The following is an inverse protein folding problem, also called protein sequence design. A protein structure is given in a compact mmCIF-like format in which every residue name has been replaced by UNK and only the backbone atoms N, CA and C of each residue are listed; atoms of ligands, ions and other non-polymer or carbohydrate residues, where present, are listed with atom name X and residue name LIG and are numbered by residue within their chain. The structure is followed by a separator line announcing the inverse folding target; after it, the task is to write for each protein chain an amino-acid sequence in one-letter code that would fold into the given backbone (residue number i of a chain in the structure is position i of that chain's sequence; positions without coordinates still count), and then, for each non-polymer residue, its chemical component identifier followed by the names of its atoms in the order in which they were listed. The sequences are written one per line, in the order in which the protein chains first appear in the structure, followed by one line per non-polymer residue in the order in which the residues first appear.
data_IF_526345515040
#
_entry.id   IF_526345515040
#
_cell.length_a   1.000
_cell.length_b   1.000
_cell.length_c   1.000
_cell.angle_alpha   90.00
_cell.angle_beta   90.00
_cell.angle_gamma   90.00
#
_symmetry.space_group_name_H-M   'P 1'
#
loop_
_entity.id
_entity.type
_entity.pdbx_description
1 polymer ?
#
# COMPACT_ATOMS: atom_id res chain seq x y z
N UNK A 1 21.96 -0.25 -12.50
CA UNK A 1 22.83 0.75 -11.27
C UNK A 1 22.66 -0.56 -10.42
N UNK A 2 23.85 -0.80 -10.15
CA UNK A 2 23.90 -2.09 -8.12
C UNK A 2 23.06 -0.93 -7.09
N UNK A 3 22.19 -1.15 -6.55
CA UNK A 3 21.89 -0.60 -5.54
C UNK A 3 22.90 -0.97 -4.24
N UNK A 4 23.09 0.04 -3.51
CA UNK A 4 23.93 -0.55 -2.50
C UNK A 4 22.70 -1.57 -1.61
N UNK A 5 23.72 -2.47 -0.75
CA UNK A 5 23.10 -3.83 0.06
C UNK A 5 21.64 -2.65 0.98
N UNK A 6 20.65 -2.89 0.71
CA UNK A 6 19.85 -2.01 1.41
C UNK A 6 20.00 -2.28 3.09
N UNK A 7 19.91 -0.74 3.80
CA UNK A 7 19.81 -0.72 5.10
C UNK A 7 18.59 -0.43 5.29
N UNK A 8 17.85 0.26 4.94
CA UNK A 8 16.34 0.88 5.46
C UNK A 8 16.08 1.38 4.09
N UNK A 9 14.54 0.69 4.13
CA UNK A 9 13.34 1.37 2.87
C UNK A 9 11.95 1.37 3.35
N UNK A 10 11.36 2.60 2.81
CA UNK A 10 9.92 2.88 3.26
C UNK A 10 9.64 2.72 1.82
N UNK A 11 8.60 2.15 1.55
CA UNK A 11 7.80 2.31 0.56
C UNK A 11 6.43 2.86 1.07
N UNK A 12 6.50 4.22 0.95
CA UNK A 12 5.00 4.57 0.99
C UNK A 12 3.90 5.00 0.16
N UNK A 13 2.96 3.93 0.23
CA UNK A 13 1.64 3.98 -0.90
C UNK A 13 0.67 4.67 -0.24
N UNK A 14 0.34 5.95 -1.48
CA UNK A 14 -0.89 6.49 -0.98
C UNK A 14 -2.20 6.37 -2.44
N UNK A 15 -3.19 5.61 -1.51
CA UNK A 15 -4.01 5.32 -2.61
C UNK A 15 -4.75 6.49 -3.13
N UNK A 16 -5.27 6.13 -3.93
CA UNK A 16 -5.62 7.36 -4.96
C UNK A 16 -5.08 8.78 -5.50
N UNK A 17 -4.15 8.43 -5.14
CA UNK A 17 -2.90 9.89 -5.36
C UNK A 17 -2.37 9.30 -6.80
N UNK A 18 -3.44 10.46 -7.51
CA UNK A 18 -2.39 10.58 -8.91
C UNK A 18 -1.47 11.33 -9.34
N UNK A 19 -0.73 10.76 -10.67
CA UNK A 19 0.54 11.44 -10.85
C UNK A 19 0.14 13.15 -11.03
N UNK A 20 -1.13 13.69 -12.20
CA UNK A 20 -1.22 14.66 -12.11
C UNK A 20 -1.44 15.70 -10.61
N UNK A 21 -2.11 14.84 -9.72
CA UNK A 21 -2.18 15.48 -8.44
C UNK A 21 -1.01 16.10 -7.61
N UNK A 22 -0.12 15.62 -8.00
CA UNK A 22 1.76 16.52 -7.48
C UNK A 22 1.66 17.87 -8.24
N UNK A 23 1.29 17.97 -9.33
CA UNK A 23 1.33 19.65 -9.74
C UNK A 23 0.15 19.95 -9.54
N UNK A 24 -0.95 19.13 -9.80
CA UNK A 24 -2.66 20.31 -9.58
C UNK A 24 -2.46 21.29 -8.21
N UNK A 25 -1.97 19.96 -7.70
CA UNK A 25 -2.46 20.70 -5.58
C UNK A 25 -1.49 20.96 -5.12
N UNK A 26 0.16 21.45 -6.14
CA UNK A 26 1.41 21.75 -4.89
C UNK A 26 1.35 22.41 -3.86
N UNK A 27 0.15 23.58 -4.21
CA UNK A 27 0.33 24.62 -2.77
C UNK A 27 -0.42 23.92 -1.74
N UNK A 28 -1.27 22.80 -1.83
CA UNK A 28 -1.59 21.78 -0.49
C UNK A 28 -0.51 21.14 -0.22
N UNK A 29 0.52 20.60 -1.02
CA UNK A 29 1.01 19.65 -0.59
C UNK A 29 2.58 20.07 -0.86
N UNK A 30 3.12 21.35 0.49
CA UNK A 30 4.74 22.17 0.51
C UNK A 30 5.76 21.07 0.71
N UNK A 31 5.28 20.14 1.30
CA UNK A 31 6.54 18.87 1.47
C UNK A 31 6.91 18.50 0.17
N UNK A 32 6.03 17.33 -0.02
CA UNK A 32 5.46 16.21 -1.30
C UNK A 32 5.94 17.20 -2.65
N UNK A 33 5.73 18.20 -2.82
CA UNK A 33 5.70 19.10 -4.45
C UNK A 33 7.20 19.33 -4.52
N UNK A 34 7.97 19.37 -3.21
CA UNK A 34 9.34 19.71 -3.20
C UNK A 34 10.51 18.31 -3.64
N UNK A 35 9.96 17.16 -3.51
CA UNK A 35 10.72 15.97 -3.17
C UNK A 35 11.19 15.81 -4.93
N UNK A 36 12.28 14.80 -4.81
CA UNK A 36 12.34 14.26 -6.14
C UNK A 36 11.25 13.50 -7.14
N UNK A 37 10.71 13.79 -8.27
CA UNK A 37 10.18 13.25 -9.45
C UNK A 37 10.91 12.50 -10.18
N UNK A 38 10.45 11.38 -9.92
CA UNK A 38 11.28 9.85 -11.13
C UNK A 38 10.21 9.70 -12.28
N UNK A 39 9.28 10.59 -12.42
CA UNK A 39 8.07 10.07 -12.96
C UNK A 39 7.19 9.36 -12.94
N UNK A 40 6.33 9.36 -14.18
CA UNK A 40 4.97 8.21 -14.32
C UNK A 40 5.04 6.95 -14.32
N UNK A 41 4.58 6.16 -13.63
CA UNK A 41 4.43 4.74 -14.28
C UNK A 41 2.77 4.57 -14.14
N UNK A 42 2.43 3.59 -14.92
CA UNK A 42 1.02 3.29 -14.94
C UNK A 42 0.95 2.08 -14.19
N UNK A 43 -0.39 1.85 -13.65
CA UNK A 43 -0.97 0.97 -12.62
C UNK A 43 -1.41 0.03 -13.74
N UNK A 44 -1.15 -1.72 -13.00
CA UNK A 44 -2.54 -2.78 -14.11
C UNK A 44 -3.80 -2.44 -14.40
N UNK A 45 -4.04 -2.96 -15.63
CA UNK A 45 -5.63 -2.89 -15.84
C UNK A 45 -5.94 -4.67 -15.16
N UNK A 46 -7.32 -4.24 -14.56
CA UNK A 46 -8.09 -3.22 -14.17
C UNK A 46 -7.27 -2.24 -13.34
N UNK A 47 -7.65 -0.87 -13.01
CA UNK A 47 -6.99 0.11 -12.34
C UNK A 47 -7.54 -0.29 -10.47
N UNK A 48 -8.39 -1.31 -10.18
CA UNK A 48 -8.40 -1.21 -8.80
C UNK A 48 -7.41 -1.46 -7.92
N UNK A 49 -7.82 -1.12 -6.28
CA UNK A 49 -6.71 -1.36 -5.79
C UNK A 49 -6.33 -3.05 -5.22
N UNK A 50 -6.85 -3.66 -5.33
CA UNK A 50 -7.14 -5.17 -5.25
C UNK A 50 -5.90 -5.74 -6.78
N UNK A 51 -6.41 -5.36 -7.70
CA UNK A 51 -5.37 -5.70 -8.60
C UNK A 51 -3.92 -5.00 -8.94
N UNK A 52 -4.01 -3.68 -8.06
CA UNK A 52 -2.86 -3.36 -8.25
C UNK A 52 -1.57 -3.22 -7.55
N UNK A 53 -2.33 -3.34 -5.97
CA UNK A 53 -1.72 -4.27 -4.98
C UNK A 53 -0.94 -5.06 -5.08
N UNK A 54 -2.15 -6.25 -5.29
CA UNK A 54 -1.33 -7.59 -5.75
C UNK A 54 -0.23 -7.95 -6.71
N UNK A 55 -0.52 -6.84 -8.29
CA UNK A 55 0.68 -6.52 -8.78
C UNK A 55 2.11 -6.19 -8.12
N UNK A 56 1.83 -5.09 -6.96
CA UNK A 56 2.92 -4.46 -6.24
C UNK A 56 3.54 -5.49 -5.42
N UNK A 57 2.84 -6.21 -4.72
CA UNK A 57 3.47 -7.03 -3.74
C UNK A 57 3.77 -8.86 -4.17
N UNK A 58 3.76 -9.10 -5.73
CA UNK A 58 4.33 -9.86 -6.27
C UNK A 58 4.95 -9.63 -7.50
N UNK A 59 4.59 -8.54 -7.98
CA UNK A 59 5.58 -8.28 -8.84
C UNK A 59 5.36 -8.97 -10.24
N UNK A 60 3.57 -9.77 -10.47
CA UNK A 60 3.50 -10.08 -11.37
C UNK A 60 2.32 -9.48 -12.00
N UNK A 61 1.81 -10.33 -13.38
CA UNK A 61 0.50 -9.36 -14.05
C UNK A 61 -0.76 -10.07 -13.65
N UNK A 62 -1.62 -9.05 -13.53
CA UNK A 62 -3.38 -9.76 -13.01
C UNK A 62 -3.57 -11.58 -13.66
N UNK A 63 -3.22 -11.83 -14.97
CA UNK A 63 -3.33 -12.97 -15.34
C UNK A 63 -2.37 -13.96 -14.85
N UNK A 64 -1.18 -13.57 -13.91
CA UNK A 64 -0.81 -14.52 -13.38
C UNK A 64 -0.82 -14.71 -11.83
N UNK A 65 -1.17 -13.86 -10.51
CA UNK A 65 -1.71 -14.14 -9.63
C UNK A 65 -3.14 -13.99 -9.61
N UNK A 66 -3.94 -13.73 -10.06
CA UNK A 66 -5.62 -14.16 -10.07
C UNK A 66 -6.47 -13.02 -9.41
N UNK A 67 -5.39 -12.20 -9.14
CA UNK A 67 -6.05 -10.55 -8.31
C UNK A 67 -6.63 -9.44 -9.44
N UNK A 68 -7.84 -10.18 -10.44
CA UNK A 68 -8.33 -9.94 -11.53
C UNK A 68 -9.31 -8.55 -11.17
N UNK A 69 -9.72 -7.76 -10.22
CA UNK A 69 -10.74 -6.80 -9.67
C UNK A 69 -11.06 -7.03 -8.85
N UNK A 70 -11.99 -5.84 -8.10
CA UNK A 70 -12.24 -5.69 -6.63
C UNK A 70 -13.62 -6.76 -6.97
N UNK A 71 -14.30 -7.26 -7.29
CA UNK A 71 -15.09 -8.01 -7.52
C UNK A 71 -15.14 -9.28 -8.31
N UNK A 72 -15.14 -10.00 -8.27
CA UNK A 72 -14.80 -11.24 -9.16
C UNK A 72 -15.45 -12.84 -8.93
N UNK A 73 -16.29 -13.35 -9.86
CA UNK A 73 -16.82 -14.97 -9.41
C UNK A 73 -15.66 -15.76 -9.30
N UNK A 74 -16.28 -16.70 -7.91
CA UNK A 74 -15.31 -17.99 -7.55
C UNK A 74 -15.74 -18.67 -8.59
N UNK A 75 -14.60 -19.34 -9.38
CA UNK A 75 -14.81 -20.39 -10.10
C UNK A 75 -15.61 -21.63 -9.31
N UNK A 76 -16.42 -22.49 -9.97
CA UNK A 76 -17.55 -23.65 -9.81
C UNK A 76 -18.05 -23.65 -8.54
N UNK A 77 -18.53 -22.05 -8.38
CA UNK A 77 -19.12 -21.63 -7.27
C UNK A 77 -20.84 -21.69 -7.08
N UNK A 78 -21.35 -21.69 -8.41
CA UNK A 78 -22.70 -21.52 -8.65
C UNK A 78 -23.33 -19.82 -8.68
N UNK A 79 -22.29 -19.11 -9.18
CA UNK A 79 -22.18 -17.79 -9.67
C UNK A 79 -21.81 -16.55 -8.03
N UNK A 80 -21.18 -17.80 -7.29
CA UNK A 80 -21.07 -16.56 -6.20
C UNK A 80 -19.62 -15.30 -6.17
N UNK A 81 -19.80 -14.46 -5.70
CA UNK A 81 -18.96 -13.52 -5.60
C UNK A 81 -17.77 -13.34 -4.74
N UNK A 82 -16.75 -13.19 -5.12
CA UNK A 82 -15.94 -12.81 -4.09
C UNK A 82 -15.24 -11.27 -4.35
N UNK A 83 -16.00 -10.64 -3.20
CA UNK A 83 -15.45 -8.79 -2.82
C UNK A 83 -14.18 -8.76 -1.99
N UNK A 84 -13.26 -8.23 -2.79
CA UNK A 84 -11.74 -8.28 -2.48
C UNK A 84 -11.84 -7.86 -0.77
N UNK A 85 -12.26 -6.69 -0.45
CA UNK A 85 -12.73 -5.89 0.57
C UNK A 85 -13.45 -6.99 1.85
N UNK A 86 -14.48 -7.30 1.45
CA UNK A 86 -15.60 -8.22 2.02
C UNK A 86 -15.10 -9.75 1.74
N UNK A 87 -13.81 -9.95 2.26
CA UNK A 87 -13.28 -11.59 1.81
C UNK A 87 -14.56 -12.50 1.91
N UNK A 88 -14.76 -13.57 1.19
CA UNK A 88 -15.67 -14.79 1.53
C UNK A 88 -14.80 -15.67 2.77
N UNK A 89 -14.75 -16.01 3.56
CA UNK A 89 -14.12 -16.72 4.63
C UNK A 89 -14.28 -18.31 3.94
N UNK A 90 -15.24 -18.52 3.08
CA UNK A 90 -15.06 -20.16 2.52
C UNK A 90 -13.74 -19.94 1.54
N UNK A 91 -13.42 -19.08 0.64
CA UNK A 91 -12.28 -18.84 -0.23
C UNK A 91 -11.07 -18.67 0.68
N UNK A 92 -10.06 -19.79 0.27
CA UNK A 92 -9.40 -19.32 0.82
C UNK A 92 -7.76 -18.72 0.20
N UNK A 93 -7.27 -17.47 0.88
CA UNK A 93 -6.55 -16.33 0.55
C UNK A 93 -5.37 -16.83 -0.43
N UNK A 94 -4.41 -17.85 0.43
CA UNK A 94 -3.37 -18.09 -0.30
C UNK A 94 -3.40 -19.04 -1.28
N UNK A 95 -4.26 -20.01 -2.11
CA UNK A 95 -4.62 -20.74 -2.88
C UNK A 95 -5.46 -19.38 -3.91
N UNK A 96 -6.31 -18.38 -3.54
CA UNK A 96 -6.82 -17.69 -4.23
C UNK A 96 -5.83 -16.81 -5.45
N UNK A 97 -4.58 -16.47 -4.71
CA UNK A 97 -3.57 -15.85 -4.66
C UNK A 97 -2.23 -16.50 -4.12
N UNK A 98 -1.99 -17.46 -5.49
CA UNK A 98 -0.92 -18.79 -4.95
C UNK A 98 0.91 -18.10 -4.88
N UNK A 99 0.50 -16.94 -5.75
CA UNK A 99 1.83 -16.15 -6.20
C UNK A 99 2.71 -15.97 -5.17
N UNK A 100 3.82 -16.29 -4.77
CA UNK A 100 4.82 -15.90 -3.55
C UNK A 100 4.99 -14.39 -3.64
N UNK A 101 4.75 -14.06 -2.61
CA UNK A 101 5.02 -12.31 -2.81
C UNK A 101 6.56 -12.27 -2.60
N UNK A 102 6.63 -10.55 -3.09
CA UNK A 102 8.05 -10.10 -2.81
C UNK A 102 8.45 -9.13 -1.31
N UNK A 103 7.63 -10.02 -0.31
CA UNK A 103 7.64 -9.53 1.00
C UNK A 103 8.14 -11.23 1.74
N UNK A 104 7.44 -12.16 0.95
CA UNK A 104 7.93 -13.12 1.43
C UNK A 104 9.59 -13.92 0.48
N UNK A 105 9.93 -13.49 -0.43
CA UNK A 105 11.30 -13.79 -1.14
C UNK A 105 12.05 -12.55 -0.40
N UNK A 106 11.85 -11.26 -0.05
CA UNK A 106 12.39 -10.95 0.86
C UNK A 106 13.19 -10.83 2.33
N UNK A 107 11.53 -11.61 3.04
CA UNK A 107 12.02 -12.50 4.42
C UNK A 107 12.89 -13.50 4.17
N UNK A 108 12.73 -14.64 3.40
CA UNK A 108 13.62 -15.64 2.85
C UNK A 108 15.22 -15.31 3.31
N UNK A 109 15.45 -13.83 2.46
CA UNK A 109 17.18 -13.90 2.94
C UNK A 109 17.50 -12.87 3.79
N UNK A 110 16.74 -12.57 4.83
CA UNK A 110 16.61 -12.05 5.91
C UNK A 110 16.40 -10.50 6.05
N UNK A 111 15.56 -10.08 5.38
CA UNK A 111 14.86 -8.76 5.41
C UNK A 111 13.94 -8.56 6.16
N UNK A 112 13.50 -7.79 7.22
CA UNK A 112 12.85 -7.66 7.89
C UNK A 112 11.57 -6.67 7.41
N UNK A 113 10.38 -7.36 6.93
CA UNK A 113 9.29 -6.70 6.34
C UNK A 113 8.30 -6.28 7.15
N UNK A 114 7.78 -4.89 7.64
CA UNK A 114 7.06 -4.76 7.76
C UNK A 114 5.76 -3.77 7.05
N UNK A 115 4.36 -4.05 7.20
CA UNK A 115 3.20 -3.71 6.64
C UNK A 115 2.59 -2.49 6.96
N UNK A 116 2.85 -1.25 7.49
CA UNK A 116 1.91 -0.77 8.49
C UNK A 116 1.09 -0.03 7.84
N UNK A 117 -0.38 -0.23 8.47
CA UNK A 117 -1.66 0.15 7.78
C UNK A 117 -2.94 0.47 8.89
N UNK A 118 -4.00 0.92 8.31
CA UNK A 118 -5.20 0.76 9.01
C UNK A 118 -5.56 -0.46 9.60
N UNK A 119 -5.45 -0.72 11.01
CA UNK A 119 -5.79 -1.54 11.87
C UNK A 119 -7.17 -2.60 11.63
N UNK A 120 -7.79 -2.04 10.83
CA UNK A 120 -9.11 -2.39 10.04
C UNK A 120 -8.87 -3.90 9.04
N UNK A 121 -7.96 -3.51 8.80
CA UNK A 121 -6.93 -4.74 7.41
C UNK A 121 -6.32 -5.76 7.57
N UNK A 122 -6.02 -5.54 9.11
CA UNK A 122 -4.77 -6.66 9.79
C UNK A 122 -5.00 -8.82 9.75
N UNK A 123 -6.37 -8.80 9.56
CA UNK A 123 -6.38 -10.41 9.28
C UNK A 123 -7.54 -10.36 8.13
N UNK A 124 -7.74 -9.43 7.56
CA UNK A 124 -8.54 -9.36 6.17
C UNK A 124 -8.18 -10.35 5.04
N UNK A 125 -9.32 -11.24 4.46
CA UNK A 125 -8.36 -12.06 3.74
C UNK A 125 -7.44 -11.62 2.55
N UNK A 126 -7.68 -10.08 2.34
CA UNK A 126 -7.19 -9.35 0.99
C UNK A 126 -5.81 -9.34 1.68
N UNK A 127 -5.65 -8.64 3.18
CA UNK A 127 -4.02 -8.96 3.43
C UNK A 127 -3.76 -10.19 3.54
N UNK A 128 -3.94 -11.35 3.60
CA UNK A 128 -3.84 -12.79 3.67
C UNK A 128 -3.45 -13.05 2.18
N UNK A 129 -4.14 -12.70 1.00
CA UNK A 129 -4.12 -12.89 -0.38
C UNK A 129 -2.82 -12.73 -0.65
N UNK A 130 -2.48 -10.95 -0.47
CA UNK A 130 -1.24 -10.12 -1.18
C UNK A 130 -0.35 -9.23 -0.35
N UNK A 131 -0.64 -9.45 0.93
CA UNK A 131 0.45 -9.02 2.04
C UNK A 131 1.71 -10.11 2.65
N UNK A 132 1.35 -11.58 2.46
CA UNK A 132 1.97 -12.38 3.11
C UNK A 132 3.74 -12.50 3.16
N UNK A 133 4.38 -12.63 4.25
CA UNK A 133 5.95 -12.07 4.41
C UNK A 133 5.89 -11.14 5.38
N UNK A 134 5.17 -10.11 5.25
CA UNK A 134 5.47 -8.90 5.87
C UNK A 134 4.55 -9.16 7.30
N UNK A 135 5.68 -8.69 8.37
CA UNK A 135 4.89 -8.51 9.85
C UNK A 135 3.53 -7.27 9.73
N UNK A 136 2.31 -7.28 9.87
CA UNK A 136 1.27 -6.14 10.37
C UNK A 136 1.55 -5.62 11.56
N UNK A 137 1.51 -4.26 11.20
CA UNK A 137 1.26 -3.45 12.35
C UNK A 137 0.38 -2.41 12.32
N UNK A 138 -0.76 -2.52 12.78
CA UNK A 138 -2.55 -1.80 12.82
C UNK A 138 -2.32 -1.38 13.61
N UNK A 139 -2.74 0.28 12.75
CA UNK A 139 -3.24 1.60 13.75
C UNK A 139 -4.01 2.16 12.88
N UNK A 140 -4.98 3.29 13.88
CA UNK A 140 -5.55 4.07 13.48
C UNK A 140 -5.92 5.52 13.80
N UNK A 141 -4.50 6.01 14.37
CA UNK A 141 -4.48 7.24 13.64
C UNK A 141 -3.05 7.55 13.18
N UNK A 142 -2.51 8.59 12.51
CA UNK A 142 -1.43 9.01 11.52
C UNK A 142 -0.47 8.62 12.64
N UNK A 143 -0.04 9.41 14.30
CA UNK A 143 0.67 9.46 14.92
C UNK A 143 1.34 8.39 15.01
N UNK A 144 0.08 7.07 15.16
CA UNK A 144 0.81 5.71 15.46
C UNK A 144 1.04 4.90 14.28
N UNK A 145 0.59 5.42 12.89
CA UNK A 145 1.32 4.51 11.67
C UNK A 145 2.80 5.43 11.81
N UNK A 146 3.03 6.58 11.95
CA UNK A 146 4.33 7.18 12.24
C UNK A 146 5.42 6.33 13.03
N UNK A 147 4.81 6.28 14.30
CA UNK A 147 5.41 5.59 15.17
C UNK A 147 6.04 4.32 15.02
N UNK A 148 4.85 3.17 14.52
CA UNK A 148 5.16 1.64 14.06
C UNK A 148 6.17 2.28 12.43
N UNK A 149 6.00 2.79 11.84
CA UNK A 149 6.95 2.87 10.58
C UNK A 149 8.87 3.11 11.17
N UNK A 150 8.80 4.26 12.16
CA UNK A 150 9.69 4.20 12.88
C UNK A 150 10.47 3.56 13.41
N UNK A 151 9.58 2.82 13.91
CA UNK A 151 9.80 1.44 15.04
C UNK A 151 10.46 0.17 14.32
N UNK A 152 9.63 0.26 13.56
CA UNK A 152 9.96 -0.94 11.95
C UNK A 152 11.68 -0.71 11.08
N UNK A 153 11.67 0.94 11.22
CA UNK A 153 12.60 1.10 11.05
C UNK A 153 14.05 1.01 11.46
N UNK A 154 14.34 0.83 12.89
CA UNK A 154 15.13 0.48 13.89
C UNK A 154 16.05 -0.95 13.18
N UNK A 155 15.53 -1.59 12.93
CA UNK A 155 16.21 -3.35 12.16
C UNK A 155 16.85 -2.64 10.87
N UNK A 156 18.11 -3.69 11.11
CA UNK A 156 18.76 -2.86 9.50
C UNK A 156 19.06 -5.29 9.09
N UNK A 157 18.64 -5.00 8.04
CA UNK A 157 18.43 -4.59 6.79
C UNK A 157 16.63 -4.63 6.89
N UNK A 158 15.96 -3.18 6.64
CA UNK A 158 14.51 -3.73 6.86
C UNK A 158 13.96 -2.92 5.24
N UNK A 159 12.43 -3.22 5.11
CA UNK A 159 11.86 -2.55 4.21
C UNK A 159 10.48 -2.19 4.80
N UNK A 160 10.02 -1.62 4.87
CA UNK A 160 8.72 -0.95 5.23
C UNK A 160 7.36 -0.64 4.24
N UNK A 161 6.43 -1.34 4.54
CA UNK A 161 5.25 -0.73 3.51
C UNK A 161 4.41 0.03 4.34
N UNK A 162 4.05 1.08 3.84
CA UNK A 162 3.15 1.94 4.60
C UNK A 162 2.06 2.64 3.48
N UNK A 163 0.86 2.28 4.48
CA UNK A 163 -0.07 1.97 3.13
C UNK A 163 -1.28 2.99 4.08
N UNK A 164 -1.42 3.73 2.98
CA UNK A 164 -3.18 4.89 3.49
C UNK A 164 -4.00 4.96 2.49
N UNK A 165 -4.90 5.05 2.70
CA UNK A 165 -6.33 5.16 2.08
C UNK A 165 -7.38 6.22 1.69
N UNK A 166 -7.27 7.07 2.90
CA UNK A 166 -7.90 8.27 3.09
C UNK A 166 -8.21 9.29 2.43
N UNK A 167 -7.54 9.47 1.07
CA UNK A 167 -7.23 10.20 -0.03
C UNK A 167 -8.47 9.29 -1.05
N UNK A 168 -8.34 8.46 -1.14
CA UNK A 168 -8.63 7.44 -2.01
C UNK A 168 -10.73 7.54 -1.16
N UNK A 169 -10.59 7.16 0.12
CA UNK A 169 -11.50 6.84 0.67
C UNK A 169 -12.94 8.64 0.11
N UNK A 170 -12.08 9.43 0.81
CA UNK A 170 -12.36 10.82 0.59
C UNK A 170 -12.74 11.12 -0.98
N UNK A 171 -12.34 10.48 -2.15
CA UNK A 171 -12.19 10.30 -3.44
C UNK A 171 -13.78 9.72 -3.54
N UNK A 172 -14.03 8.99 -2.97
CA UNK A 172 -15.58 8.36 -3.28
C UNK A 172 -16.16 8.64 -2.52
N UNK A 173 -16.53 9.31 -1.67
CA UNK A 173 -17.46 9.87 -0.81
C UNK A 173 -17.96 11.14 -1.11
N UNK A 174 -16.95 12.20 -1.75
CA UNK A 174 -17.22 13.23 -1.56
C UNK A 174 -16.47 14.01 -2.57
N UNK A 175 -15.85 13.04 -3.53
CA UNK A 175 -15.30 13.30 -4.89
C UNK A 175 -14.19 14.25 -4.88
N UNK A 176 -12.93 13.89 -5.94
CA UNK A 176 -11.75 15.07 -6.26
C UNK A 176 -12.10 16.02 -6.19
N UNK A 177 -11.18 16.85 -5.30
CA UNK A 177 -11.02 18.16 -5.45
C UNK A 177 -12.10 18.67 -4.72
N UNK A 178 -12.89 18.04 -4.06
CA UNK A 178 -13.48 18.47 -2.87
C UNK A 178 -12.64 19.05 -1.39
N UNK A 179 -13.29 19.65 -0.68
CA UNK A 179 -13.00 20.39 0.67
C UNK A 179 -12.32 19.08 1.50
N UNK A 180 -13.05 18.24 1.35
CA UNK A 180 -12.74 17.03 2.45
C UNK A 180 -11.15 16.23 1.60
N UNK A 181 -11.40 16.02 0.48
CA UNK A 181 -10.44 15.40 0.12
C UNK A 181 -9.22 16.45 -0.41
N UNK A 182 -9.53 17.71 -0.22
CA UNK A 182 -8.12 18.48 -0.13
C UNK A 182 -7.69 18.25 1.08
N UNK A 183 -8.61 18.44 2.26
CA UNK A 183 -7.70 18.11 3.68
C UNK A 183 -7.66 16.64 3.78
N UNK A 184 -7.65 16.18 3.37
CA UNK A 184 -6.97 14.78 3.22
C UNK A 184 -5.83 14.90 2.96
N UNK A 185 -5.45 15.19 1.36
CA UNK A 185 -4.36 15.91 0.96
C UNK A 185 -3.46 16.15 1.83
N UNK A 186 -3.83 17.51 2.19
CA UNK A 186 -3.23 18.40 3.27
C UNK A 186 -2.42 17.60 4.71
N UNK A 187 -3.34 16.10 5.28
CA UNK A 187 -3.07 15.61 6.59
C UNK A 187 -1.94 14.65 5.58
N UNK A 188 -2.29 14.07 4.47
CA UNK A 188 -1.02 12.90 4.10
C UNK A 188 0.32 14.14 4.00
N UNK A 189 0.22 15.43 3.33
CA UNK A 189 1.30 15.77 3.06
C UNK A 189 2.14 16.06 4.58
N UNK A 190 1.38 16.48 5.81
CA UNK A 190 2.08 16.78 6.97
C UNK A 190 2.29 15.59 7.87
N UNK A 191 1.81 14.26 7.13
CA UNK A 191 2.44 13.25 7.38
C UNK A 191 3.94 12.88 6.84
N UNK A 192 3.98 12.79 5.59
CA UNK A 192 5.18 12.53 4.79
C UNK A 192 6.29 13.73 5.39
N UNK A 193 5.85 15.12 5.64
CA UNK A 193 6.97 16.03 6.74
C UNK A 193 6.83 15.52 7.96
N UNK A 194 6.22 14.81 8.68
CA UNK A 194 6.70 13.66 9.96
C UNK A 194 7.48 12.55 9.74
N UNK A 195 7.25 11.75 9.21
CA UNK A 195 8.00 10.84 8.69
C UNK A 195 9.24 11.45 7.99
N UNK A 196 10.01 12.31 7.79
CA UNK A 196 10.80 12.62 6.96
C UNK A 196 11.69 13.37 7.95
N UNK A 197 10.75 13.57 9.33
CA UNK A 197 12.37 13.92 10.25
C UNK A 197 12.58 12.75 11.25
N UNK A 198 11.47 11.60 11.36
CA UNK A 198 11.40 11.13 12.85
C UNK A 198 12.51 9.83 12.12
N UNK A 199 12.25 9.37 10.71
CA UNK A 199 12.56 8.06 10.24
C UNK A 199 14.23 7.86 10.08
N UNK A 200 14.70 6.39 11.12
CA UNK A 200 16.39 6.92 10.97
C UNK A 200 16.42 7.86 9.01
N UNK A 201 18.27 8.10 9.49
CA UNK A 201 19.40 8.71 8.57
C UNK A 201 19.30 7.29 7.95
N UNK A 202 19.40 7.54 6.70
CA UNK A 202 19.99 6.99 5.74
C UNK A 202 18.74 5.71 5.21
N UNK A 203 17.37 5.81 5.53
CA UNK A 203 16.42 5.61 5.60
C UNK A 203 15.95 6.13 3.41
#
# INVERSE_FOLDING_TARGET
MGQSPMGRELLFLIDGFGFDTLSTYAEVMPTMSRMINFGKIHTAFPSTTATSLATLTTGELPGVHGMLGYTVQVPRSGGRLLNALKWDERVDPENWQPVETLFERATKVGINVTHVAAKRYENSGFTRAVFRGAQYKGANIVTDLVSETKQALQKTPSFVYLYVNDLDSAGHSDGVGSDKWIAALAAIDQMVSQLMKEVPKGT
#
